data_IF_467363906348
#
_entry.id   IF_467363906348
#
_cell.length_a   1.000
_cell.length_b   1.000
_cell.length_c   1.000
_cell.angle_alpha   90.00
_cell.angle_beta   90.00
_cell.angle_gamma   90.00
#
_symmetry.space_group_name_H-M   'P 1'
#
loop_
_entity.id
_entity.type
_entity.pdbx_description
1 polymer ?
#
# COMPACT_ATOMS: atom_id res chain seq x y z
N UNK A 1 6.43 25.94 4.26
CA UNK A 1 6.94 26.07 5.96
C UNK A 1 7.08 24.86 6.37
N UNK A 2 8.48 23.92 6.57
CA UNK A 2 8.72 22.81 7.56
C UNK A 2 7.95 23.24 8.49
N UNK A 3 6.93 22.80 8.97
CA UNK A 3 6.55 22.61 10.28
C UNK A 3 7.25 21.14 10.79
N UNK A 4 7.73 21.16 12.05
CA UNK A 4 8.94 20.11 12.09
C UNK A 4 7.88 19.13 12.78
N UNK A 5 8.05 17.97 11.78
CA UNK A 5 7.16 17.13 12.19
C UNK A 5 7.49 16.61 13.33
N UNK A 6 6.00 16.01 14.37
CA UNK A 6 6.34 15.48 15.73
C UNK A 6 6.84 14.24 15.62
N UNK A 7 7.15 13.51 16.59
CA UNK A 7 7.87 11.78 17.00
C UNK A 7 6.60 11.72 16.97
N UNK A 8 6.89 10.27 15.65
CA UNK A 8 5.93 9.60 16.01
C UNK A 8 5.55 8.37 17.07
N UNK A 9 4.25 8.40 16.84
CA UNK A 9 3.67 7.55 18.16
C UNK A 9 3.43 8.61 19.61
N UNK A 10 3.67 9.74 18.98
CA UNK A 10 2.93 10.93 20.21
C UNK A 10 1.65 11.32 20.04
N UNK A 11 0.68 11.59 20.77
CA UNK A 11 -0.25 12.26 20.76
C UNK A 11 -0.19 13.54 19.77
N UNK A 12 0.80 14.56 19.86
CA UNK A 12 1.06 15.73 19.09
C UNK A 12 1.45 15.00 17.70
N UNK A 13 1.63 14.27 17.05
CA UNK A 13 1.86 13.50 15.58
C UNK A 13 0.82 12.94 15.19
N UNK A 14 -0.04 12.16 16.26
CA UNK A 14 -1.46 12.16 16.17
C UNK A 14 -2.35 13.56 15.47
N UNK A 15 -2.28 14.35 16.12
CA UNK A 15 -2.85 15.61 15.75
C UNK A 15 -2.77 16.32 14.79
N UNK A 16 -1.01 16.17 14.71
CA UNK A 16 -0.31 16.93 13.41
C UNK A 16 -0.70 16.14 11.68
N UNK A 17 -1.09 14.79 12.05
CA UNK A 17 -1.52 13.67 10.80
C UNK A 17 -3.26 14.21 10.29
N UNK A 18 -3.67 14.25 11.93
CA UNK A 18 -5.11 14.84 11.51
C UNK A 18 -5.13 16.32 10.76
N UNK A 19 -4.04 17.08 10.86
CA UNK A 19 -4.76 18.46 10.67
C UNK A 19 -4.22 18.60 9.34
N UNK A 20 -2.91 17.48 8.84
CA UNK A 20 -2.93 17.52 7.55
C UNK A 20 -3.85 16.68 6.59
N UNK A 21 -4.57 16.03 7.19
CA UNK A 21 -5.62 15.11 6.47
C UNK A 21 -6.41 15.98 6.34
N UNK A 22 -7.31 16.99 7.02
CA UNK A 22 -8.06 17.64 7.17
C UNK A 22 -7.62 19.04 5.94
N UNK A 23 -6.59 19.43 6.20
CA UNK A 23 -6.52 20.57 4.98
C UNK A 23 -6.00 20.21 3.76
N UNK A 24 -5.37 18.67 3.67
CA UNK A 24 -5.81 17.84 2.50
C UNK A 24 -7.20 17.85 1.75
N UNK A 25 -8.14 16.96 2.37
CA UNK A 25 -9.38 17.08 2.50
C UNK A 25 -10.08 17.83 2.16
N UNK A 26 -9.91 19.06 2.60
CA UNK A 26 -10.50 20.36 1.92
C UNK A 26 -9.75 20.64 0.90
N UNK A 27 -8.79 21.00 0.47
CA UNK A 27 -8.48 21.28 -0.81
C UNK A 27 -9.03 19.68 -2.01
N UNK A 28 -9.15 19.33 -1.46
CA UNK A 28 -9.38 17.80 -2.90
C UNK A 28 -10.96 18.01 -3.05
N UNK A 29 -11.62 18.70 -1.86
CA UNK A 29 -13.02 18.22 -2.23
C UNK A 29 -13.47 19.63 -2.33
N UNK A 30 -13.22 20.59 -2.02
CA UNK A 30 -13.29 22.35 -2.13
C UNK A 30 -12.94 22.94 -3.21
N UNK A 31 -12.17 22.34 -4.15
CA UNK A 31 -11.56 23.01 -5.54
C UNK A 31 -12.38 22.36 -6.76
N UNK A 32 -12.73 23.58 -7.64
CA UNK A 32 -13.70 23.11 -8.58
C UNK A 32 -13.05 22.32 -9.34
N UNK A 33 -13.60 21.12 -10.17
CA UNK A 33 -12.65 19.85 -11.22
C UNK A 33 -13.01 21.09 -12.38
N UNK A 34 -12.14 21.19 -12.99
CA UNK A 34 -12.39 21.25 -14.41
C UNK A 34 -13.07 21.09 -15.49
N UNK A 35 -13.76 21.59 -16.47
CA UNK A 35 -15.10 21.38 -16.85
C UNK A 35 -14.08 20.32 -17.70
N UNK A 36 -13.02 20.49 -18.39
CA UNK A 36 -12.31 19.47 -19.07
C UNK A 36 -12.26 18.16 -18.19
N UNK A 37 -11.96 17.74 -17.34
CA UNK A 37 -12.06 16.61 -16.36
C UNK A 37 -13.07 15.93 -15.83
N UNK A 38 -14.21 17.14 -15.82
CA UNK A 38 -15.60 16.41 -14.98
C UNK A 38 -15.79 15.26 -15.82
N UNK A 39 -15.83 14.85 -16.93
CA UNK A 39 -15.82 13.67 -17.91
C UNK A 39 -15.05 12.44 -17.71
N UNK A 40 -13.77 12.66 -16.54
CA UNK A 40 -12.66 11.45 -16.18
C UNK A 40 -12.80 11.05 -15.58
N UNK A 41 -14.23 11.59 -14.47
CA UNK A 41 -14.39 10.58 -13.64
C UNK A 41 -15.47 9.11 -13.74
N UNK A 42 -15.89 9.33 -14.88
CA UNK A 42 -15.96 7.80 -15.25
C UNK A 42 -14.97 7.02 -16.32
N UNK A 43 -14.52 5.99 -15.17
CA UNK A 43 -13.51 5.12 -15.98
C UNK A 43 -13.51 3.97 -14.64
N UNK A 44 -13.41 2.52 -15.63
CA UNK A 44 -12.95 1.71 -14.84
C UNK A 44 -11.63 1.56 -14.35
N UNK A 45 -11.97 1.21 -13.24
CA UNK A 45 -10.66 0.66 -12.72
C UNK A 45 -10.00 -0.45 -13.33
N UNK A 46 -9.45 -0.41 -14.38
CA UNK A 46 -9.13 -1.81 -14.82
C UNK A 46 -7.64 -2.48 -14.09
N UNK A 47 -8.24 -3.00 -12.47
CA UNK A 47 -7.37 -3.54 -11.62
C UNK A 47 -8.12 -4.79 -12.13
N UNK A 48 -6.95 -5.90 -10.89
CA UNK A 48 -7.63 -7.34 -10.74
C UNK A 48 -8.49 -7.12 -10.01
N UNK A 49 -9.97 -7.66 -9.89
CA UNK A 49 -11.34 -7.46 -9.05
C UNK A 49 -10.83 -8.55 -7.57
N UNK A 50 -9.79 -8.97 -7.45
CA UNK A 50 -9.26 -9.88 -6.59
C UNK A 50 -7.75 -9.47 -5.92
N UNK A 51 -7.33 -9.40 -5.18
CA UNK A 51 -6.04 -9.66 -4.83
C UNK A 51 -5.63 -10.92 -5.14
N UNK A 52 -6.43 -11.95 -5.26
CA UNK A 52 -5.62 -13.07 -5.57
C UNK A 52 -5.04 -13.10 -6.82
N UNK A 53 -5.68 -12.30 -8.09
CA UNK A 53 -5.40 -12.38 -9.49
C UNK A 53 -3.46 -11.78 -9.62
N UNK A 54 -3.48 -10.59 -8.58
CA UNK A 54 -2.32 -10.09 -8.36
C UNK A 54 -1.23 -11.28 -8.11
N UNK A 55 -1.66 -11.75 -6.95
CA UNK A 55 -0.47 -13.14 -6.67
C UNK A 55 -0.91 -14.02 -6.12
N UNK A 56 -1.29 -15.40 -6.89
CA UNK A 56 -1.58 -16.59 -6.90
C UNK A 56 -1.17 -17.09 -5.52
N UNK A 57 -1.38 -17.50 -4.82
CA UNK A 57 -1.45 -18.41 -3.78
C UNK A 57 -1.13 -19.49 -4.58
N UNK A 58 0.91 -20.14 -4.20
CA UNK A 58 1.37 -20.47 -4.01
C UNK A 58 1.24 -21.72 -3.55
N UNK A 59 0.52 -22.93 -4.24
CA UNK A 59 0.25 -24.40 -3.67
C UNK A 59 0.95 -24.67 -2.41
N UNK A 60 0.16 -25.15 -1.28
CA UNK A 60 0.85 -25.38 -0.54
C UNK A 60 2.14 -26.77 -0.39
N UNK A 61 2.07 -27.15 -1.42
CA UNK A 61 3.10 -28.12 -2.21
C UNK A 61 4.31 -27.29 -2.50
N UNK A 62 4.24 -26.09 -3.26
CA UNK A 62 5.10 -25.25 -3.65
C UNK A 62 5.98 -24.92 -2.28
N UNK A 63 5.15 -24.21 -1.39
CA UNK A 63 5.66 -23.71 -0.08
C UNK A 63 6.40 -24.46 0.52
N UNK A 64 5.95 -25.80 0.41
CA UNK A 64 6.62 -26.37 1.59
C UNK A 64 8.07 -27.07 0.48
N UNK A 65 7.80 -26.74 -0.60
CA UNK A 65 8.88 -27.42 -1.24
C UNK A 65 10.53 -26.07 -1.36
N UNK A 66 9.69 -24.88 -1.16
CA UNK A 66 10.57 -23.68 -0.89
C UNK A 66 11.16 -23.76 0.32
N UNK A 67 10.28 -24.43 1.52
CA UNK A 67 10.76 -24.48 3.03
C UNK A 67 12.20 -25.58 3.37
N UNK A 68 11.55 -26.93 2.39
CA UNK A 68 12.55 -27.88 2.26
C UNK A 68 13.83 -27.43 1.47
N UNK A 69 14.09 -26.47 0.59
CA UNK A 69 14.89 -26.27 0.16
C UNK A 69 15.72 -25.16 0.71
N UNK A 70 15.04 -24.42 0.94
CA UNK A 70 15.57 -23.19 2.26
C UNK A 70 16.43 -24.05 3.49
N UNK A 71 15.85 -24.86 4.54
CA UNK A 71 16.24 -25.82 4.91
C UNK A 71 17.25 -26.57 4.74
N UNK A 72 17.41 -27.04 3.60
CA UNK A 72 18.37 -27.53 3.11
C UNK A 72 20.03 -26.72 2.68
N UNK A 73 19.62 -25.68 2.03
CA UNK A 73 20.77 -24.38 2.36
C UNK A 73 21.79 -24.58 3.06
N UNK A 74 21.67 -25.34 4.45
CA UNK A 74 22.85 -25.19 5.64
C UNK A 74 23.01 -26.15 6.22
N UNK A 75 22.85 -27.38 4.79
CA UNK A 75 23.64 -28.88 5.18
C UNK A 75 24.59 -28.92 4.13
N UNK A 76 25.33 -29.65 4.91
CA UNK A 76 26.82 -29.67 4.09
C UNK A 76 26.25 -30.85 3.14
N UNK A 77 26.26 -30.76 1.82
CA UNK A 77 26.32 -31.83 1.07
C UNK A 77 27.17 -33.21 1.44
N UNK A 78 27.91 -34.36 1.62
CA UNK A 78 28.56 -35.06 1.47
C UNK A 78 28.38 -35.66 0.32
N UNK A 79 29.00 -35.76 -0.41
CA UNK A 79 29.10 -36.35 -1.85
C UNK A 79 29.77 -37.66 -1.46
#
# INVERSE_FOLDING_TARGET
MTESRPEPGTPEFEQWLLDRAKKRADRIFTVEIPEDLAHVDSGIMAGPGSWKDIMPEKTIAEDIAIDKAHKRKHLKVVK
#
